data_IF_505380308556
#
_entry.id   IF_505380308556
#
_cell.length_a   1.000
_cell.length_b   1.000
_cell.length_c   1.000
_cell.angle_alpha   90.00
_cell.angle_beta   90.00
_cell.angle_gamma   90.00
#
_symmetry.space_group_name_H-M   'P 1'
#
loop_
_entity.id
_entity.type
_entity.pdbx_description
1 polymer ?
#
# COMPACT_ATOMS: atom_id res chain seq x y z
N UNK A 1 -17.48 3.45 26.04
CA UNK A 1 -17.42 3.68 26.00
C UNK A 1 -16.71 3.03 25.19
N UNK A 2 -16.24 2.80 25.34
CA UNK A 2 -15.16 2.63 24.77
C UNK A 2 -14.81 2.16 24.18
N UNK A 3 -14.06 1.19 24.97
CA UNK A 3 -13.46 0.33 24.49
C UNK A 3 -13.32 0.12 23.43
N UNK A 4 -14.57 0.29 23.02
CA UNK A 4 -14.87 0.03 21.49
C UNK A 4 -14.26 0.43 20.72
N UNK A 5 -12.86 0.94 20.82
CA UNK A 5 -12.21 2.08 20.00
C UNK A 5 -10.82 1.49 19.65
N UNK A 6 -10.53 0.13 19.84
CA UNK A 6 -9.41 -0.21 19.63
C UNK A 6 -9.32 -1.00 18.26
N UNK A 7 -8.74 -0.08 17.25
CA UNK A 7 -8.85 0.06 15.62
C UNK A 7 -7.74 -0.42 15.05
N UNK A 8 -7.37 -1.32 14.30
CA UNK A 8 -6.02 -1.62 14.03
C UNK A 8 -6.19 -1.35 11.94
N UNK A 9 -5.53 -0.81 11.75
CA UNK A 9 -5.41 -0.31 10.27
C UNK A 9 -4.22 -1.53 9.47
N UNK A 10 -4.39 -2.42 8.48
CA UNK A 10 -3.76 -3.20 7.69
C UNK A 10 -3.42 -2.38 6.16
N UNK A 11 -2.31 -2.28 5.75
CA UNK A 11 -1.78 -1.80 4.47
C UNK A 11 -0.93 -2.59 3.77
N UNK A 12 -1.86 -3.52 2.55
CA UNK A 12 -1.30 -4.53 1.89
C UNK A 12 -0.76 -4.09 0.73
N UNK A 13 0.21 -3.67 0.40
CA UNK A 13 0.73 -3.78 -1.02
C UNK A 13 0.75 -4.99 -2.07
N UNK A 14 0.25 -5.57 -2.76
CA UNK A 14 -0.06 -6.71 -3.43
C UNK A 14 0.90 -6.18 -4.75
N UNK A 15 1.06 -7.00 -5.51
CA UNK A 15 1.75 -6.38 -6.75
C UNK A 15 0.97 -6.09 -8.44
N UNK A 16 -0.50 -6.14 -7.85
CA UNK A 16 -1.72 -5.73 -8.41
C UNK A 16 -2.12 -4.30 -7.98
N UNK A 17 -2.09 -4.54 -7.15
CA UNK A 17 -3.18 -3.09 -6.19
C UNK A 17 -2.70 -3.04 -4.97
N UNK A 18 -2.87 -2.01 -4.05
CA UNK A 18 -2.78 -1.56 -2.82
C UNK A 18 -4.20 -1.73 -2.27
N UNK A 19 -3.84 -2.02 -1.04
CA UNK A 19 -5.61 -2.07 -0.21
C UNK A 19 -5.08 -1.72 1.41
N UNK A 20 -6.45 -1.24 1.77
CA UNK A 20 -5.81 -0.99 3.12
C UNK A 20 -7.12 -1.29 4.03
N UNK A 21 -7.17 -1.74 4.87
CA UNK A 21 -8.74 -2.77 6.12
C UNK A 21 -8.18 -2.27 7.42
N UNK A 22 -8.96 -1.36 7.86
CA UNK A 22 -9.77 -1.10 9.11
C UNK A 22 -10.17 -2.52 9.85
N UNK A 23 -9.48 -2.92 11.19
CA UNK A 23 -10.19 -4.29 12.23
C UNK A 23 -10.47 -3.26 13.32
N UNK A 24 -11.57 -4.14 14.05
CA UNK A 24 -11.95 -4.10 15.08
C UNK A 24 -10.94 -4.92 15.98
N UNK A 25 -11.07 -4.55 17.37
CA UNK A 25 -10.58 -5.67 18.25
C UNK A 25 -10.93 -7.00 18.17
N UNK A 26 -11.88 -7.63 18.02
CA UNK A 26 -12.15 -9.10 17.55
C UNK A 26 -11.89 -9.44 16.21
N UNK A 27 -10.98 -8.46 15.13
CA UNK A 27 -10.80 -9.11 13.83
C UNK A 27 -11.39 -8.89 13.02
N UNK A 28 -12.48 -8.52 12.93
CA UNK A 28 -13.87 -8.40 12.45
C UNK A 28 -13.40 -6.64 11.20
N UNK A 29 -13.45 -6.96 10.18
CA UNK A 29 -12.95 -5.83 8.78
C UNK A 29 -14.06 -4.92 9.01
N UNK A 30 -13.87 -3.71 9.13
CA UNK A 30 -14.70 -2.56 9.25
C UNK A 30 -14.90 -1.76 7.75
N UNK A 31 -13.41 -1.57 7.73
CA UNK A 31 -13.97 -0.64 6.13
C UNK A 31 -12.77 -1.38 5.63
N UNK A 32 -12.52 -1.50 3.92
CA UNK A 32 -11.72 -1.61 3.50
C UNK A 32 -11.82 -0.74 1.74
N UNK A 33 -10.45 -0.54 1.21
CA UNK A 33 -10.41 0.18 0.03
C UNK A 33 -9.29 -0.48 -0.73
N UNK A 34 -9.36 -0.65 -1.93
CA UNK A 34 -8.61 -1.08 -3.00
C UNK A 34 -8.01 -0.45 -4.04
N UNK A 35 -7.26 -0.50 -4.78
CA UNK A 35 -7.04 0.47 -5.80
C UNK A 35 -5.67 0.06 -6.96
N UNK A 36 -6.13 -0.46 -7.86
CA UNK A 36 -5.22 -1.14 -9.11
C UNK A 36 -3.72 0.00 -8.74
N UNK A 37 -2.95 -0.71 -9.24
CA UNK A 37 -1.18 -0.19 -9.31
C UNK A 37 -1.43 -0.43 -11.30
N UNK A 38 -0.88 0.84 -11.62
CA UNK A 38 -0.46 0.76 -13.23
C UNK A 38 1.10 0.00 -13.00
N UNK A 39 0.75 -1.15 -14.45
CA UNK A 39 2.15 -2.31 -14.34
C UNK A 39 2.45 -1.31 -15.66
N UNK A 40 4.04 -1.35 -15.74
CA UNK A 40 4.60 -0.88 -17.33
C UNK A 40 5.61 -2.18 -17.89
N UNK A 41 5.95 -2.22 -19.04
CA UNK A 41 6.42 -3.33 -19.87
C UNK A 41 7.01 -2.78 -20.81
N UNK A 42 8.45 -2.10 -20.20
CA UNK A 42 9.08 -1.43 -21.36
C UNK A 42 9.67 -2.37 -22.42
N UNK A 43 9.49 -3.96 -22.11
CA UNK A 43 10.14 -4.65 -22.54
C UNK A 43 9.94 -6.21 -22.52
N UNK A 44 9.66 -7.42 -23.21
CA UNK A 44 9.46 -8.45 -22.82
C UNK A 44 10.13 -9.16 -21.11
N UNK A 45 8.89 -9.34 -20.70
CA UNK A 45 9.06 -10.26 -19.41
C UNK A 45 9.37 -8.98 -18.01
N UNK A 46 9.53 -7.83 -18.81
CA UNK A 46 9.98 -7.13 -18.11
C UNK A 46 8.95 -5.96 -17.18
N UNK A 47 8.64 -6.11 -15.92
CA UNK A 47 7.23 -4.95 -14.88
C UNK A 47 7.50 -4.45 -14.31
N UNK A 48 7.04 -3.15 -14.70
CA UNK A 48 7.92 -1.91 -13.91
C UNK A 48 6.57 -1.32 -13.20
N UNK A 49 6.91 -0.97 -11.81
CA UNK A 49 5.82 -0.06 -11.55
C UNK A 49 6.46 1.68 -10.79
N UNK A 50 5.46 3.11 -10.94
CA UNK A 50 5.94 4.19 -10.38
C UNK A 50 5.80 3.87 -8.86
N UNK A 51 6.97 3.97 -8.48
CA UNK A 51 7.09 4.24 -6.68
C UNK A 51 6.27 5.39 -6.38
N UNK A 52 6.30 6.36 -6.60
CA UNK A 52 5.24 7.48 -6.23
C UNK A 52 3.99 6.78 -6.53
N UNK A 53 3.31 6.27 -7.37
CA UNK A 53 2.23 5.75 -7.52
C UNK A 53 1.80 4.96 -6.64
N UNK A 54 2.38 4.10 -6.09
CA UNK A 54 2.35 2.97 -5.18
C UNK A 54 2.30 3.92 -3.77
N UNK A 55 2.87 4.41 -3.73
CA UNK A 55 2.45 5.21 -2.03
C UNK A 55 1.32 6.50 -2.09
N UNK A 56 1.22 6.72 -3.56
CA UNK A 56 0.08 7.86 -3.72
C UNK A 56 -1.38 6.99 -3.51
N UNK A 57 -1.42 5.70 -3.89
CA UNK A 57 -2.60 4.82 -3.99
C UNK A 57 -2.81 4.24 -2.92
N UNK A 58 -1.58 3.68 -1.77
CA UNK A 58 -1.72 3.03 -0.59
C UNK A 58 -2.14 3.75 0.31
N UNK A 59 -1.78 5.42 0.16
CA UNK A 59 -2.20 6.53 0.88
C UNK A 59 -3.78 6.92 0.87
N UNK A 60 -3.95 7.11 -0.66
CA UNK A 60 -5.49 6.93 -0.50
C UNK A 60 -6.51 5.72 0.29
N UNK A 61 -6.06 4.54 0.11
CA UNK A 61 -6.59 3.70 0.43
C UNK A 61 -6.94 3.69 1.86
N UNK A 62 -6.28 4.33 3.23
CA UNK A 62 -6.17 4.52 4.20
C UNK A 62 -6.70 5.32 4.37
N UNK A 63 -6.60 6.79 3.90
CA UNK A 63 -7.50 8.20 3.72
C UNK A 63 -9.07 7.66 3.80
N UNK A 64 -9.10 7.01 2.75
CA UNK A 64 -10.72 6.59 2.09
C UNK A 64 -11.20 5.66 3.79
N UNK A 65 -10.23 4.62 3.51
CA UNK A 65 -10.89 3.55 5.18
C UNK A 65 -11.38 4.79 6.46
N UNK A 66 -10.36 5.37 6.56
CA UNK A 66 -10.59 6.58 7.56
C UNK A 66 -11.85 7.35 7.46
N UNK A 67 -11.80 7.48 6.62
CA UNK A 67 -13.04 8.88 6.12
C UNK A 67 -14.23 8.15 5.85
N UNK A 68 -14.56 6.70 5.64
CA UNK A 68 -15.77 5.75 5.79
C UNK A 68 -16.39 5.70 6.94
N UNK A 69 -15.23 6.04 8.05
CA UNK A 69 -15.63 5.31 9.45
C UNK A 69 -15.46 6.80 10.09
N UNK A 70 -15.50 7.96 9.45
CA UNK A 70 -14.78 9.33 9.95
C UNK A 70 -14.42 9.47 11.10
N UNK A 71 -12.78 9.27 10.77
CA UNK A 71 -11.71 8.95 11.90
C UNK A 71 -10.85 9.67 11.48
N UNK A 72 -10.05 10.09 11.88
CA UNK A 72 -8.67 10.77 11.74
C UNK A 72 -7.81 9.62 12.23
N UNK A 73 -6.53 9.85 11.82
CA UNK A 73 -5.22 8.57 12.09
C UNK A 73 -5.21 8.67 13.40
N UNK A 74 -5.26 9.15 14.25
CA UNK A 74 -5.36 9.14 15.79
C UNK A 74 -6.37 8.33 16.32
N UNK A 75 -7.15 7.71 15.47
CA UNK A 75 -8.02 6.62 16.19
C UNK A 75 -7.67 5.62 16.02
N UNK A 76 -6.53 5.27 15.05
CA UNK A 76 -6.04 3.71 15.07
C UNK A 76 -4.82 3.58 16.40
N UNK A 77 -5.12 2.62 16.99
CA UNK A 77 -4.28 1.88 17.98
C UNK A 77 -2.84 1.54 17.41
N UNK A 78 -2.86 0.52 15.84
CA UNK A 78 -1.89 0.27 15.33
C UNK A 78 -1.79 0.21 13.99
N UNK A 79 -1.05 -0.21 12.87
CA UNK A 79 -0.81 -0.09 12.09
C UNK A 79 0.03 -1.27 11.46
N UNK A 80 -0.43 -2.43 10.51
CA UNK A 80 0.31 -3.20 10.09
C UNK A 80 0.86 -2.91 8.76
N UNK A 81 2.05 -3.30 8.10
CA UNK A 81 2.47 -3.27 6.80
C UNK A 81 2.65 -4.43 6.17
N UNK A 82 2.42 -4.83 5.39
CA UNK A 82 2.86 -5.80 4.30
C UNK A 82 3.28 -5.37 2.89
N UNK A 83 4.42 -5.63 2.42
CA UNK A 83 4.54 -5.45 1.26
C UNK A 83 4.80 -5.94 0.33
N UNK A 84 5.23 -5.35 -1.26
CA UNK A 84 4.96 -6.64 -2.09
C UNK A 84 7.09 -6.81 -2.04
N UNK A 85 7.34 -7.94 -1.88
CA UNK A 85 8.14 -8.69 -1.77
C UNK A 85 9.05 -8.71 -2.71
N UNK A 86 10.57 -8.96 -3.06
CA UNK A 86 11.75 -8.70 -4.02
C UNK A 86 11.08 -7.88 -5.18
N UNK A 87 10.93 -6.27 -5.15
CA UNK A 87 10.52 -5.39 -5.98
C UNK A 87 11.56 -4.12 -5.07
N UNK A 88 12.25 -3.77 -5.84
CA UNK A 88 13.34 -3.07 -6.08
C UNK A 88 12.86 -1.50 -6.25
N UNK A 89 13.51 -0.83 -5.29
CA UNK A 89 13.41 1.43 -5.39
C UNK A 89 14.67 1.68 -5.22
N UNK A 90 14.73 2.38 -6.44
CA UNK A 90 16.18 2.71 -6.02
C UNK A 90 15.65 4.59 -5.98
N UNK A 91 16.13 5.52 -5.04
CA UNK A 91 15.82 6.75 -5.05
C UNK A 91 17.18 7.73 -4.78
N UNK A 92 16.92 8.74 -5.09
CA UNK A 92 17.92 9.38 -4.77
C UNK A 92 17.79 10.25 -3.20
N UNK A 93 18.94 9.82 -2.47
CA UNK A 93 19.57 9.86 -0.68
C UNK A 93 19.02 11.50 -0.83
N UNK A 94 19.60 12.54 -1.56
CA UNK A 94 18.99 13.89 -1.50
C UNK A 94 17.94 14.67 -1.62
N UNK A 95 17.21 13.70 -2.63
CA UNK A 95 16.02 14.44 -3.24
C UNK A 95 14.40 13.70 -2.86
N UNK A 96 15.20 12.59 -2.03
CA UNK A 96 14.44 11.82 -1.76
C UNK A 96 12.98 11.00 -2.86
N UNK A 97 13.54 11.09 -4.13
CA UNK A 97 13.09 10.80 -5.31
C UNK A 97 13.31 9.70 -5.96
N UNK A 98 12.29 8.67 -6.41
CA UNK A 98 13.02 7.69 -7.40
C UNK A 98 13.60 8.00 -8.99
N UNK A 99 14.57 6.96 -8.67
CA UNK A 99 15.50 7.60 -9.56
C UNK A 99 15.31 6.78 -11.26
N UNK A 100 14.57 6.05 -11.03
CA UNK A 100 13.70 4.67 -12.01
C UNK A 100 12.55 4.34 -11.60
N UNK A 101 12.28 3.50 -12.20
CA UNK A 101 10.37 2.85 -11.92
C UNK A 101 10.85 1.73 -10.90
N UNK A 102 10.17 1.33 -10.07
CA UNK A 102 9.96 0.20 -9.28
C UNK A 102 10.08 -1.23 -9.82
N UNK A 103 11.24 -1.92 -10.11
CA UNK A 103 11.52 -3.17 -10.71
C UNK A 103 11.00 -4.61 -10.08
N UNK A 104 9.63 -4.79 -10.75
CA UNK A 104 8.70 -5.64 -10.03
C UNK A 104 9.14 -7.34 -9.97
N UNK A 105 9.56 -7.72 -8.88
CA UNK A 105 9.78 -9.37 -8.90
C UNK A 105 9.57 -10.10 -9.95
N UNK A 106 8.40 -9.83 -10.64
CA UNK A 106 7.43 -10.57 -11.90
C UNK A 106 9.00 -10.11 -13.16
N UNK A 107 9.60 -9.48 -13.19
CA UNK A 107 10.71 -9.09 -13.91
C UNK A 107 11.95 -10.36 -14.08
N UNK A 108 12.32 -10.36 -12.75
CA UNK A 108 13.63 -11.85 -12.34
C UNK A 108 13.27 -12.88 -12.85
N UNK A 109 11.78 -13.39 -12.73
CA UNK A 109 11.57 -14.85 -13.24
C UNK A 109 11.69 -15.03 -15.05
N UNK A 110 11.83 -14.07 -15.53
CA UNK A 110 12.84 -13.59 -17.14
C UNK A 110 14.00 -13.18 -17.50
N UNK A 111 14.82 -13.20 -16.66
CA UNK A 111 16.13 -12.94 -16.43
C UNK A 111 16.69 -14.30 -16.62
#
# INVERSE_FOLDING_TARGET
MHGTTELIASLDLGTTSARAIIFNAEGRPLAASQKPLTQYFPHDGWVEQDAEEIWQKQKECLLGTLADLKLSGSGLRALGITNQRETTIVWSKKTGKPIYRAIVWLSLIHI
#
